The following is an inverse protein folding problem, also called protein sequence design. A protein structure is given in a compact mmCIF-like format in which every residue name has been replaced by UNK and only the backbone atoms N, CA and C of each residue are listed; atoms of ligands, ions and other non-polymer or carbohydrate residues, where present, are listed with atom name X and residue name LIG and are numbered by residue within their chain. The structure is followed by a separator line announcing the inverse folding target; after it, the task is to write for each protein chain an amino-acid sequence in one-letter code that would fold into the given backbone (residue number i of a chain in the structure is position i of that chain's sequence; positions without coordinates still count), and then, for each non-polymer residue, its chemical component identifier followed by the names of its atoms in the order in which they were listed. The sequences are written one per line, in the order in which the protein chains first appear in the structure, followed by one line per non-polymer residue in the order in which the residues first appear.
data_IF_708843274526
#
_entry.id   IF_708843274526
#
_cell.length_a   1.000
_cell.length_b   1.000
_cell.length_c   1.000
_cell.angle_alpha   90.00
_cell.angle_beta   90.00
_cell.angle_gamma   90.00
#
_symmetry.space_group_name_H-M   'P 1'
#
loop_
_entity.id
_entity.type
_entity.pdbx_description
1 polymer ?
#
# COMPACT_ATOMS: atom_id res chain seq x y z
N UNK A 1 1.28 15.72 -14.05
CA UNK A 1 2.60 14.74 -14.46
C UNK A 1 2.47 14.13 -12.84
N UNK A 2 2.06 14.79 -11.89
CA UNK A 2 2.16 14.84 -10.68
C UNK A 2 1.08 13.50 -9.52
N UNK A 3 0.23 13.78 -10.26
CA UNK A 3 -0.96 12.87 -9.64
C UNK A 3 -0.24 11.31 -9.96
N UNK A 4 -0.14 10.90 -10.87
CA UNK A 4 0.29 9.69 -11.39
C UNK A 4 1.15 9.14 -10.03
N UNK A 5 2.20 10.31 -9.97
CA UNK A 5 3.19 9.89 -9.27
C UNK A 5 2.93 9.41 -7.64
N UNK A 6 2.49 10.40 -7.05
CA UNK A 6 1.39 10.72 -5.53
C UNK A 6 0.87 8.99 -5.65
N UNK A 7 -0.41 8.23 -6.58
CA UNK A 7 -0.71 7.12 -6.66
C UNK A 7 0.23 5.94 -6.39
N UNK A 8 1.62 6.02 -7.69
CA UNK A 8 2.59 5.45 -7.23
C UNK A 8 3.40 5.45 -6.09
N UNK A 9 3.49 6.07 -5.41
CA UNK A 9 4.21 6.15 -4.19
C UNK A 9 3.14 5.71 -3.12
N UNK A 10 1.94 5.66 -3.66
CA UNK A 10 0.72 5.85 -2.38
C UNK A 10 0.73 3.72 -2.47
N UNK A 11 0.72 3.38 -3.66
CA UNK A 11 1.21 2.35 -4.05
C UNK A 11 2.15 1.32 -3.18
N UNK A 12 3.57 2.13 -3.73
CA UNK A 12 4.79 1.31 -3.03
C UNK A 12 4.15 1.61 -1.76
N UNK A 13 4.15 2.72 -1.15
CA UNK A 13 3.89 2.62 0.66
C UNK A 13 2.98 1.28 1.18
N UNK A 14 2.21 1.68 0.32
CA UNK A 14 0.80 0.17 0.59
C UNK A 14 1.75 -1.05 0.52
N UNK A 15 2.40 -1.37 -0.24
CA UNK A 15 3.31 -2.55 -0.24
C UNK A 15 4.18 -2.56 0.87
N UNK A 16 5.00 -1.88 1.61
CA UNK A 16 6.35 -2.03 2.39
C UNK A 16 5.20 -1.70 3.39
N UNK A 17 3.81 -1.40 3.51
CA UNK A 17 3.15 -1.49 5.00
C UNK A 17 2.33 -2.95 5.64
N UNK A 18 2.54 -3.38 4.17
CA UNK A 18 2.15 -4.82 4.13
C UNK A 18 3.31 -6.12 4.47
N UNK A 19 4.70 -5.56 3.67
CA UNK A 19 5.57 -6.50 3.62
C UNK A 19 6.29 -6.40 4.61
N UNK A 20 6.43 -5.56 5.43
CA UNK A 20 7.52 -5.29 6.57
C UNK A 20 6.62 -5.82 7.99
N UNK A 21 7.66 -6.85 8.05
CA UNK A 21 7.12 -7.14 9.71
C UNK A 21 7.49 -6.32 10.68
N UNK A 22 6.53 -6.12 11.73
CA UNK A 22 7.25 -4.85 12.76
C UNK A 22 8.14 -5.67 13.50
N UNK A 23 9.66 -5.55 14.15
CA UNK A 23 10.58 -6.65 14.60
C UNK A 23 9.62 -6.39 16.11
N UNK A 24 8.97 -7.61 16.55
CA UNK A 24 8.40 -7.34 18.07
C UNK A 24 9.76 -7.54 18.94
N UNK A 25 10.12 -6.63 19.49
CA UNK A 25 10.79 -6.23 20.49
C UNK A 25 10.60 -6.93 21.92
N UNK A 26 10.59 -7.99 22.18
CA UNK A 26 9.40 -8.83 23.02
C UNK A 26 9.14 -8.18 24.93
N UNK A 27 9.05 -7.49 24.57
CA UNK A 27 8.53 -6.70 25.74
C UNK A 27 7.68 -6.33 26.01
N UNK A 28 6.80 -6.00 24.66
CA UNK A 28 5.34 -5.26 24.61
C UNK A 28 4.08 -6.39 23.42
N UNK A 29 4.38 -7.65 23.96
CA UNK A 29 3.79 -8.70 22.65
C UNK A 29 2.65 -8.27 22.34
N UNK A 30 1.79 -8.31 23.30
CA UNK A 30 -0.05 -8.30 22.70
C UNK A 30 -0.26 -7.19 22.42
N UNK A 31 0.29 -5.93 22.72
CA UNK A 31 -0.02 -4.82 22.26
C UNK A 31 1.05 -3.95 21.13
N UNK A 32 1.78 -4.71 20.20
CA UNK A 32 2.39 -4.99 19.16
C UNK A 32 1.74 -5.77 18.65
N UNK A 33 1.29 -6.95 18.39
CA UNK A 33 0.43 -7.77 17.61
C UNK A 33 -1.05 -6.92 17.01
N UNK A 34 -1.80 -6.58 17.98
CA UNK A 34 -2.47 -5.78 17.51
C UNK A 34 -2.74 -4.75 16.99
N UNK A 35 -1.40 -3.70 16.88
CA UNK A 35 -0.95 -2.72 16.27
C UNK A 35 -0.54 -2.93 14.97
N UNK A 36 0.14 -4.71 14.87
CA UNK A 36 0.60 -4.94 13.87
C UNK A 36 -0.28 -5.28 12.92
N UNK A 37 -1.66 -6.02 13.27
CA UNK A 37 -2.64 -5.92 12.64
C UNK A 37 -3.28 -5.39 12.17
N UNK A 38 -3.18 -3.92 12.90
CA UNK A 38 -3.94 -2.53 12.59
C UNK A 38 -3.32 -1.99 11.22
N UNK A 39 -1.79 -2.23 11.30
CA UNK A 39 -1.10 -1.47 10.21
C UNK A 39 -1.24 -2.17 9.51
N UNK A 40 -1.16 -3.29 9.12
CA UNK A 40 -1.68 -4.15 8.08
C UNK A 40 -2.83 -3.95 7.27
N UNK A 41 -3.83 -3.64 8.46
CA UNK A 41 -5.13 -3.79 7.49
C UNK A 41 -5.15 -2.07 6.57
N UNK A 42 -4.28 -1.26 7.12
CA UNK A 42 -4.25 0.14 6.47
C UNK A 42 -3.56 0.57 5.66
N UNK A 43 -2.45 -0.53 5.46
CA UNK A 43 -1.67 -1.21 4.05
C UNK A 43 -2.23 -1.46 3.30
N UNK A 44 -3.37 -2.76 3.46
CA UNK A 44 -3.65 -3.37 2.56
C UNK A 44 -5.35 -2.17 2.24
N UNK A 45 -5.64 -1.25 2.62
CA UNK A 45 -6.58 -0.62 2.32
C UNK A 45 -5.67 0.66 1.35
N UNK A 46 -5.03 1.11 1.91
CA UNK A 46 -3.78 1.86 1.30
C UNK A 46 -3.96 1.10 -0.46
N UNK A 47 -3.27 0.28 -0.44
CA UNK A 47 -2.95 -0.55 -1.46
C UNK A 47 -3.81 -0.95 -2.76
N UNK A 48 -5.08 -1.10 -2.04
CA UNK A 48 -6.39 -0.80 -2.63
C UNK A 48 -7.07 0.12 -3.05
N UNK A 49 -6.71 1.20 -2.63
CA UNK A 49 -7.34 2.37 -2.91
C UNK A 49 -6.14 3.16 -3.98
N UNK A 50 -5.04 2.59 -4.06
CA UNK A 50 -3.70 3.67 -4.86
C UNK A 50 -3.97 2.51 -6.00
N UNK A 51 -4.19 0.99 -5.96
CA UNK A 51 -3.63 0.07 -7.35
C UNK A 51 -4.73 0.40 -8.25
N UNK A 52 -6.59 0.54 -7.97
CA UNK A 52 -7.26 1.05 -9.21
C UNK A 52 -7.25 2.00 -9.96
N UNK A 53 -6.71 3.55 -9.33
CA UNK A 53 -6.53 4.63 -10.29
C UNK A 53 -5.04 4.60 -11.27
N UNK A 54 -4.44 3.53 -10.60
CA UNK A 54 -3.19 2.83 -11.26
C UNK A 54 -3.25 2.09 -12.20
N UNK A 55 -3.87 1.27 -12.18
CA UNK A 55 -4.60 -0.21 -13.53
C UNK A 55 -5.31 0.77 -14.31
N UNK A 56 -6.21 1.82 -13.71
CA UNK A 56 -7.23 2.78 -14.99
C UNK A 56 -6.54 3.34 -15.52
N UNK A 57 -5.55 4.05 -15.17
CA UNK A 57 -4.28 5.20 -15.90
C UNK A 57 -3.89 4.28 -16.97
N UNK A 58 -3.01 3.08 -16.69
CA UNK A 58 -2.18 2.14 -16.90
C UNK A 58 -3.05 1.61 -18.64
N UNK A 59 -4.19 0.43 -18.20
CA UNK A 59 -5.20 0.47 -19.46
C UNK A 59 -5.64 1.08 -20.46
N UNK A 60 -5.94 2.52 -19.66
CA UNK A 60 -6.30 3.81 -20.85
C UNK A 60 -4.77 4.16 -21.85
N UNK A 61 -3.96 4.02 -20.85
CA UNK A 61 -2.65 4.38 -21.94
C UNK A 61 -2.35 3.24 -22.35
N UNK A 62 -2.39 1.81 -22.05
CA UNK A 62 -2.26 1.08 -23.37
C UNK A 62 -3.14 1.20 -24.31
N UNK A 63 -4.62 1.08 -24.31
CA UNK A 63 -6.13 1.09 -25.39
C UNK A 63 -5.60 1.85 -25.77
N UNK A 64 -5.00 3.26 -25.93
CA UNK A 64 -4.59 4.07 -26.72
C UNK A 64 -3.78 4.19 -27.21
N UNK A 65 -2.88 3.43 -26.92
CA UNK A 65 -1.57 2.89 -28.09
C UNK A 65 -1.95 2.45 -29.16
N UNK A 66 -2.99 1.79 -29.16
CA UNK A 66 -3.32 0.51 -30.09
C UNK A 66 -4.89 1.62 -30.93
#
# INVERSE_FOLDING_TARGET
MDRQRTFFYGFIVGVVFMMFPIPSVSVLGNLLVSIQGAIQIIGLIVFIACSIPLLISTFKAFMNQF
#
